data_IF_724278473133
#
_entry.id   IF_724278473133
#
_cell.length_a   1.000
_cell.length_b   1.000
_cell.length_c   1.000
_cell.angle_alpha   90.00
_cell.angle_beta   90.00
_cell.angle_gamma   90.00
#
_symmetry.space_group_name_H-M   'P 1'
#
loop_
_entity.id
_entity.type
_entity.pdbx_description
1 polymer ?
#
# COMPACT_ATOMS: atom_id res chain seq x y z
N UNK A 1 53.91 -16.73 -28.30
CA UNK A 1 52.88 -16.01 -28.65
C UNK A 1 51.63 -16.48 -28.74
N UNK A 2 50.67 -15.50 -27.38
CA UNK A 2 49.38 -16.51 -27.37
C UNK A 2 48.54 -15.98 -25.92
N UNK A 3 48.67 -14.56 -25.76
CA UNK A 3 47.84 -13.80 -25.26
C UNK A 3 46.35 -14.01 -24.82
N UNK A 4 45.93 -15.00 -24.48
CA UNK A 4 44.06 -14.90 -24.36
C UNK A 4 43.48 -14.33 -23.09
N UNK A 5 43.23 -13.48 -22.71
CA UNK A 5 43.00 -12.57 -22.01
C UNK A 5 41.42 -12.99 -21.31
N UNK A 6 41.07 -14.18 -20.58
CA UNK A 6 39.80 -14.60 -20.11
C UNK A 6 38.88 -13.58 -19.83
N UNK A 7 37.87 -13.31 -20.41
CA UNK A 7 36.72 -12.75 -20.25
C UNK A 7 35.99 -12.48 -18.68
N UNK A 8 35.77 -11.83 -17.77
CA UNK A 8 35.25 -11.22 -16.55
C UNK A 8 34.12 -12.15 -16.39
N UNK A 9 33.89 -13.00 -15.55
CA UNK A 9 32.78 -13.88 -15.32
C UNK A 9 31.86 -13.11 -14.50
N UNK A 10 30.70 -12.81 -15.41
CA UNK A 10 29.77 -12.24 -15.06
C UNK A 10 28.78 -13.06 -13.86
N UNK A 11 28.63 -12.52 -12.74
CA UNK A 11 28.07 -13.37 -11.56
C UNK A 11 26.65 -13.16 -11.94
N UNK A 12 25.74 -13.88 -12.28
CA UNK A 12 24.17 -13.22 -12.21
C UNK A 12 24.12 -12.62 -10.85
N UNK A 13 23.82 -11.57 -10.85
CA UNK A 13 22.94 -11.19 -9.68
C UNK A 13 21.52 -11.84 -9.09
N UNK A 14 21.33 -12.47 -8.51
CA UNK A 14 20.45 -12.92 -7.47
C UNK A 14 19.29 -12.03 -8.44
N UNK A 15 18.35 -12.40 -8.93
CA UNK A 15 17.18 -11.56 -9.71
C UNK A 15 16.28 -11.46 -8.65
N UNK A 16 15.94 -9.98 -8.40
CA UNK A 16 15.24 -9.46 -7.15
C UNK A 16 13.76 -9.98 -7.33
N UNK A 17 13.23 -11.03 -8.27
CA UNK A 17 12.36 -11.12 -8.27
C UNK A 17 11.38 -12.34 -6.72
N UNK A 18 11.18 -11.58 -5.68
CA UNK A 18 10.10 -11.61 -5.10
C UNK A 18 8.78 -10.76 -5.72
N UNK A 19 7.97 -11.95 -6.84
CA UNK A 19 6.94 -11.19 -6.87
C UNK A 19 5.76 -11.36 -5.72
N UNK A 20 5.39 -9.89 -5.52
CA UNK A 20 4.63 -9.38 -3.95
C UNK A 20 3.73 -10.65 -4.52
N UNK A 21 3.82 -11.64 -3.24
CA UNK A 21 2.92 -12.74 -2.59
C UNK A 21 2.28 -11.95 -1.97
N UNK A 22 1.01 -11.32 -2.51
CA UNK A 22 -0.35 -10.92 -2.28
C UNK A 22 -0.67 -11.90 -1.08
N UNK A 23 -0.25 -11.36 0.06
CA UNK A 23 -0.68 -12.18 1.04
C UNK A 23 -2.13 -11.91 0.94
N UNK A 24 -3.32 -12.97 1.47
CA UNK A 24 -4.73 -13.14 1.42
C UNK A 24 -5.17 -12.30 1.94
N UNK A 25 -5.90 -11.03 1.70
CA UNK A 25 -6.64 -10.24 2.12
C UNK A 25 -8.08 -11.33 2.76
N UNK A 26 -7.39 -11.33 3.93
CA UNK A 26 -8.10 -11.85 4.91
C UNK A 26 -9.46 -11.42 5.20
N UNK A 27 -10.60 -11.81 4.37
CA UNK A 27 -12.05 -11.32 4.33
C UNK A 27 -12.29 -11.60 6.19
N UNK A 28 -12.19 -10.48 6.70
CA UNK A 28 -12.48 -10.34 8.36
C UNK A 28 -14.01 -10.41 8.19
N UNK A 29 -14.72 -11.17 8.67
CA UNK A 29 -16.12 -11.10 8.55
C UNK A 29 -16.65 -9.97 9.32
N UNK A 30 -16.88 -8.70 8.85
CA UNK A 30 -16.88 -7.27 9.30
C UNK A 30 -16.48 -6.17 9.12
N UNK A 31 -15.94 -6.40 7.54
CA UNK A 31 -14.82 -5.87 7.07
C UNK A 31 -15.72 -5.02 5.94
N UNK A 32 -16.54 -4.25 5.79
CA UNK A 32 -17.58 -3.88 4.38
C UNK A 32 -16.71 -3.38 3.53
N UNK A 33 -16.61 -4.35 2.25
CA UNK A 33 -15.16 -3.65 1.50
C UNK A 33 -16.29 -2.62 0.08
N UNK A 34 -17.22 -2.69 0.09
CA UNK A 34 -17.97 -1.76 -0.98
C UNK A 34 -19.82 -0.69 -0.35
N UNK A 35 -19.12 0.34 -0.25
CA UNK A 35 -20.54 1.59 0.04
C UNK A 35 -21.45 1.30 -0.71
N UNK A 36 -22.62 1.57 -0.32
CA UNK A 36 -23.79 1.89 -1.04
C UNK A 36 -24.72 3.54 -1.22
N UNK A 37 -24.67 3.63 -2.13
CA UNK A 37 -25.10 5.28 -2.30
C UNK A 37 -24.19 6.46 -2.03
N UNK A 38 -24.07 7.47 -1.36
CA UNK A 38 -23.03 8.10 -0.84
C UNK A 38 -22.10 7.72 -0.29
N UNK A 39 -22.41 5.99 0.57
CA UNK A 39 -21.35 6.12 1.60
C UNK A 39 -21.63 6.49 2.95
N UNK A 40 -22.79 7.32 3.03
CA UNK A 40 -22.59 8.05 4.78
C UNK A 40 -22.89 6.67 5.77
N UNK A 41 -23.45 5.59 5.40
CA UNK A 41 -23.16 4.29 6.31
C UNK A 41 -22.29 3.79 6.16
N UNK A 42 -20.86 3.87 5.75
CA UNK A 42 -19.92 3.04 5.08
C UNK A 42 -18.72 2.85 6.74
N UNK A 43 -18.29 1.99 7.13
CA UNK A 43 -17.80 1.65 8.07
C UNK A 43 -16.90 0.74 7.96
N UNK A 44 -16.35 0.41 6.72
CA UNK A 44 -14.95 -0.64 6.29
C UNK A 44 -13.73 0.34 7.04
N UNK A 45 -12.46 -0.33 6.95
CA UNK A 45 -11.42 -0.32 6.62
C UNK A 45 -10.16 0.37 6.40
N UNK A 46 -10.65 0.79 5.03
CA UNK A 46 -10.07 0.96 3.82
C UNK A 46 -9.61 2.35 4.34
N UNK A 47 -8.28 2.58 4.59
CA UNK A 47 -7.75 4.19 4.24
C UNK A 47 -6.45 4.32 3.51
N UNK A 48 -6.45 3.91 2.13
CA UNK A 48 -6.11 4.45 1.11
C UNK A 48 -6.43 5.18 -0.16
N UNK A 49 -6.21 6.33 -0.47
CA UNK A 49 -6.67 6.86 -1.46
C UNK A 49 -6.59 5.84 -2.82
N UNK A 50 -7.22 6.67 -3.93
CA UNK A 50 -7.32 6.16 -5.53
C UNK A 50 -5.84 6.40 -6.26
N UNK A 51 -5.00 7.09 -5.73
CA UNK A 51 -3.57 6.90 -6.14
C UNK A 51 -2.72 6.42 -5.11
N UNK A 52 -3.26 5.79 -4.23
CA UNK A 52 -2.36 4.86 -3.40
C UNK A 52 -1.74 5.11 -1.95
N UNK A 53 -1.95 6.69 -1.90
CA UNK A 53 -1.59 7.34 -0.69
C UNK A 53 -2.50 7.12 0.85
N UNK A 54 -1.57 6.95 1.53
CA UNK A 54 -2.49 6.73 2.79
C UNK A 54 -2.88 7.79 3.71
N UNK A 55 -4.20 8.05 3.44
CA UNK A 55 -4.90 8.99 4.45
C UNK A 55 -4.62 9.15 5.70
N UNK A 56 -4.48 10.04 6.18
CA UNK A 56 -4.39 10.91 7.47
C UNK A 56 -5.13 10.42 8.28
N UNK A 57 -4.58 10.31 9.49
CA UNK A 57 -5.81 9.96 10.70
C UNK A 57 -6.72 11.05 11.11
N UNK A 58 -8.27 10.84 11.55
CA UNK A 58 -8.92 12.31 11.95
C UNK A 58 -9.16 12.80 12.83
N UNK A 59 -8.21 12.13 13.65
CA UNK A 59 -7.55 12.88 14.97
C UNK A 59 -5.79 13.85 15.07
N UNK A 60 -5.36 13.63 13.85
CA UNK A 60 -4.11 14.23 13.26
C UNK A 60 -4.34 15.48 12.85
N UNK A 61 -3.34 16.65 13.36
CA UNK A 61 -3.70 17.75 12.77
C UNK A 61 -2.75 17.91 11.39
N UNK A 62 -1.92 16.94 11.39
CA UNK A 62 -0.39 16.65 10.24
C UNK A 62 -0.69 16.18 9.85
N UNK A 63 -0.09 16.34 8.36
CA UNK A 63 0.10 17.77 7.29
C UNK A 63 -1.15 18.45 7.24
N UNK A 64 -1.93 18.05 7.16
CA UNK A 64 -3.35 18.99 6.75
C UNK A 64 -4.09 19.32 7.87
N UNK A 65 -4.22 20.61 8.44
CA UNK A 65 -5.39 21.06 10.00
C UNK A 65 -7.00 21.26 9.17
N UNK A 66 -7.44 20.66 10.05
CA UNK A 66 -8.94 20.50 9.76
C UNK A 66 -10.14 20.24 10.62
N UNK A 67 -10.86 20.86 10.74
CA UNK A 67 -12.46 21.03 12.29
C UNK A 67 -12.45 19.53 12.02
N UNK A 68 -12.55 18.44 11.41
CA UNK A 68 -13.28 17.23 11.32
C UNK A 68 -12.70 16.20 12.08
N UNK A 69 -12.90 16.40 13.81
CA UNK A 69 -12.16 14.72 14.28
C UNK A 69 -13.48 14.10 14.89
N UNK A 70 -12.76 12.86 15.22
CA UNK A 70 -13.75 12.01 15.86
C UNK A 70 -14.76 12.72 16.89
N UNK A 71 -14.41 13.50 17.62
CA UNK A 71 -15.28 14.25 18.34
C UNK A 71 -16.43 15.04 18.07
N UNK A 72 -15.89 15.06 16.22
CA UNK A 72 -16.84 16.59 15.65
C UNK A 72 -17.06 15.92 14.35
N UNK A 73 -17.87 14.69 14.56
CA UNK A 73 -18.40 13.98 12.88
C UNK A 73 -19.58 13.54 12.29
#
# INVERSE_FOLDING_TARGET
EGTAVAPPNVTPVPSLEAPSEQAPTEQRPGVQECYHGNGQSYRGTYFTNVTGRTCQAWSSMTPHSHSRTPENY
#
